data_IF_217966417680
#
_entry.id   IF_217966417680
#
_cell.length_a   1.000
_cell.length_b   1.000
_cell.length_c   1.000
_cell.angle_alpha   90.00
_cell.angle_beta   90.00
_cell.angle_gamma   90.00
#
_symmetry.space_group_name_H-M   'P 1'
#
loop_
_entity.id
_entity.type
_entity.pdbx_description
1 polymer ?
#
# COMPACT_ATOMS: atom_id res chain seq x y z
N UNK A 1 -35.65 57.34 0.42
CA UNK A 1 -34.16 57.50 1.12
C UNK A 1 -33.89 56.31 2.07
N UNK A 2 -34.55 56.51 3.19
CA UNK A 2 -34.58 55.49 4.44
C UNK A 2 -35.06 54.15 4.39
N UNK A 3 -35.93 54.08 3.30
CA UNK A 3 -36.26 52.67 3.12
C UNK A 3 -35.90 52.02 1.72
N UNK A 4 -34.46 52.27 1.44
CA UNK A 4 -33.99 51.74 0.48
C UNK A 4 -32.12 51.25 1.57
N UNK A 5 -32.21 52.19 2.05
CA UNK A 5 -31.09 52.04 3.49
C UNK A 5 -31.78 50.56 4.27
N UNK A 6 -33.16 50.28 4.17
CA UNK A 6 -33.38 49.21 4.87
C UNK A 6 -33.10 47.91 4.30
N UNK A 7 -33.67 47.99 2.78
CA UNK A 7 -33.06 47.14 1.81
C UNK A 7 -32.25 46.57 2.10
N UNK A 8 -31.19 47.57 1.85
CA UNK A 8 -29.77 46.92 1.65
C UNK A 8 -29.03 46.30 2.71
N UNK A 9 -29.76 46.82 4.02
CA UNK A 9 -29.55 46.45 5.42
C UNK A 9 -29.35 44.66 5.08
N UNK A 10 -30.73 44.57 4.90
CA UNK A 10 -31.49 42.56 4.65
C UNK A 10 -30.96 42.02 3.51
N UNK A 11 -30.50 42.72 2.78
CA UNK A 11 -29.78 42.27 1.28
C UNK A 11 -28.50 41.63 1.98
N UNK A 12 -27.36 43.14 2.58
CA UNK A 12 -25.95 42.18 3.27
C UNK A 12 -26.15 41.21 4.41
N UNK A 13 -27.42 40.95 5.05
CA UNK A 13 -27.64 39.88 6.52
C UNK A 13 -27.57 38.02 5.63
N UNK A 14 -27.69 38.55 4.30
CA UNK A 14 -27.96 36.96 3.40
C UNK A 14 -27.02 36.50 3.14
N UNK A 15 -25.98 37.40 2.64
CA UNK A 15 -24.04 36.62 2.56
C UNK A 15 -23.79 35.81 4.14
N UNK A 16 -24.42 35.06 4.55
CA UNK A 16 -23.41 34.51 5.81
C UNK A 16 -22.81 33.37 5.12
N UNK A 17 -21.32 33.25 5.68
CA UNK A 17 -20.55 32.47 5.56
C UNK A 17 -20.79 31.18 5.61
N UNK A 18 -20.73 30.07 5.01
CA UNK A 18 -21.66 28.54 5.00
C UNK A 18 -19.73 28.13 5.84
N UNK A 19 -20.28 27.19 6.42
CA UNK A 19 -19.35 26.28 7.24
C UNK A 19 -18.42 25.46 5.94
N UNK A 20 -17.67 25.18 5.92
CA UNK A 20 -16.69 24.22 5.20
C UNK A 20 -17.27 23.23 5.14
N UNK A 21 -17.24 22.12 4.72
CA UNK A 21 -17.73 20.62 4.77
C UNK A 21 -16.14 20.25 5.69
N UNK A 22 -16.73 19.67 6.37
CA UNK A 22 -15.63 18.53 6.98
C UNK A 22 -14.34 18.01 6.15
N UNK A 23 -13.44 18.58 6.30
CA UNK A 23 -12.05 18.03 5.34
C UNK A 23 -12.55 16.60 5.85
N UNK A 24 -12.05 15.63 4.37
CA UNK A 24 -12.15 14.22 4.35
C UNK A 24 -10.97 14.07 4.65
N UNK A 25 -10.72 12.79 5.89
CA UNK A 25 -9.42 12.42 6.38
C UNK A 25 -9.19 11.44 4.98
N UNK A 26 -7.65 12.13 4.69
CA UNK A 26 -7.10 11.37 4.03
C UNK A 26 -6.03 10.09 4.71
N UNK A 27 -6.69 8.89 4.67
CA UNK A 27 -5.48 7.99 5.41
C UNK A 27 -4.84 7.57 4.43
N UNK A 28 -4.46 7.95 3.68
CA UNK A 28 -3.19 7.72 2.62
C UNK A 28 -3.37 5.87 2.13
N UNK A 29 -4.43 5.46 1.47
CA UNK A 29 -4.51 4.42 0.96
C UNK A 29 -3.55 4.25 -0.48
N UNK A 30 -3.35 5.38 -1.25
CA UNK A 30 -2.57 5.70 -1.91
C UNK A 30 -1.09 5.28 -1.63
N UNK A 31 -0.87 5.02 -0.74
CA UNK A 31 0.60 4.37 -0.20
C UNK A 31 0.91 2.75 -1.07
N UNK A 32 -0.23 2.38 -0.90
CA UNK A 32 -0.25 0.62 -1.45
C UNK A 32 -1.38 0.72 -2.12
N UNK A 33 -1.55 1.13 -3.43
CA UNK A 33 -2.08 1.00 -4.68
C UNK A 33 -2.22 -0.46 -5.17
N UNK A 34 -3.85 -0.90 -4.90
CA UNK A 34 -4.56 -2.25 -5.00
C UNK A 34 -5.22 -2.15 -6.34
N UNK A 35 -4.60 -2.42 -7.74
CA UNK A 35 -5.18 -2.79 -8.70
C UNK A 35 -4.77 -3.59 -9.50
N UNK A 36 -5.43 -4.13 -9.98
CA UNK A 36 -4.60 -5.17 -11.19
C UNK A 36 -3.44 -4.40 -11.96
N UNK A 37 -2.55 -5.24 -12.04
CA UNK A 37 -1.79 -4.88 -13.32
C UNK A 37 -0.41 -3.58 -12.85
N UNK A 38 -1.15 -3.00 -11.53
CA UNK A 38 0.15 -2.51 -10.61
C UNK A 38 1.21 -3.67 -10.28
N UNK A 39 2.27 -2.61 -10.13
CA UNK A 39 3.86 -3.39 -10.23
C UNK A 39 4.65 -2.99 -9.06
N UNK A 40 5.26 -3.37 -8.50
CA UNK A 40 6.39 -2.68 -8.09
C UNK A 40 7.92 -3.52 -8.04
N UNK A 41 9.39 -2.74 -8.36
CA UNK A 41 10.05 -3.60 -8.68
C UNK A 41 11.29 -3.16 -7.58
N UNK A 42 12.04 -4.05 -7.37
CA UNK A 42 13.07 -4.20 -6.43
C UNK A 42 14.12 -4.70 -7.11
N UNK A 43 15.59 -3.73 -6.76
CA UNK A 43 16.77 -3.97 -6.47
C UNK A 43 17.38 -4.28 -5.28
N UNK A 44 17.58 -5.97 -5.54
CA UNK A 44 18.03 -6.47 -4.04
C UNK A 44 19.21 -6.86 -4.48
N UNK A 45 19.81 -6.64 -3.20
CA UNK A 45 21.15 -7.02 -2.92
C UNK A 45 21.23 -8.01 -1.72
N UNK A 46 21.60 -9.50 -1.83
CA UNK A 46 21.67 -10.21 -0.70
C UNK A 46 23.07 -11.03 -0.73
N UNK A 47 23.55 -10.88 0.82
CA UNK A 47 25.06 -11.85 0.52
C UNK A 47 24.18 -12.77 1.58
N UNK A 48 24.61 -14.12 0.93
CA UNK A 48 24.53 -15.51 1.32
C UNK A 48 25.48 -16.42 1.84
N UNK A 49 25.97 -16.91 3.17
CA UNK A 49 26.73 -17.61 3.78
C UNK A 49 26.76 -19.28 3.62
N UNK A 50 27.23 -19.80 2.63
CA UNK A 50 27.07 -21.33 2.68
C UNK A 50 27.89 -21.94 4.24
N UNK A 51 27.34 -22.52 4.93
CA UNK A 51 28.10 -22.97 5.84
C UNK A 51 28.52 -24.62 5.90
N UNK A 52 28.31 -25.20 5.10
CA UNK A 52 28.96 -26.51 4.36
C UNK A 52 30.28 -26.28 3.63
N UNK A 53 30.39 -25.34 2.93
CA UNK A 53 31.53 -24.55 1.64
C UNK A 53 32.35 -23.50 2.92
N UNK A 54 31.99 -22.72 3.81
CA UNK A 54 32.43 -21.87 4.50
C UNK A 54 32.32 -20.36 3.71
N UNK A 55 31.82 -20.53 2.47
CA UNK A 55 31.68 -19.02 1.88
C UNK A 55 30.90 -18.31 1.84
N UNK A 56 31.28 -17.05 1.54
CA UNK A 56 30.21 -16.09 1.15
C UNK A 56 30.43 -15.87 0.05
N UNK A 57 29.03 -15.41 0.03
CA UNK A 57 28.69 -15.50 -2.06
C UNK A 57 27.72 -14.07 -2.05
N UNK A 58 27.56 -13.27 -3.12
CA UNK A 58 26.71 -11.76 -3.20
C UNK A 58 25.78 -12.23 -4.18
N UNK A 59 24.69 -11.81 -3.78
CA UNK A 59 23.40 -12.09 -5.07
C UNK A 59 23.21 -10.64 -5.74
N UNK A 60 23.00 -10.19 -6.59
CA UNK A 60 22.12 -9.14 -7.40
C UNK A 60 21.38 -9.11 -8.16
N UNK A 61 19.95 -9.42 -7.97
CA UNK A 61 18.84 -9.55 -8.43
C UNK A 61 17.63 -8.52 -8.77
N UNK A 62 16.59 -8.39 -9.44
CA UNK A 62 15.58 -7.69 -9.10
C UNK A 62 14.15 -8.33 -9.17
N UNK A 63 13.52 -8.13 -8.04
CA UNK A 63 12.22 -9.01 -7.87
C UNK A 63 11.09 -7.86 -8.28
N UNK A 64 9.95 -8.28 -9.10
CA UNK A 64 8.79 -7.35 -9.42
C UNK A 64 7.75 -8.63 -8.26
N UNK A 65 6.83 -7.95 -7.97
CA UNK A 65 5.94 -7.75 -7.79
C UNK A 65 4.60 -7.34 -8.29
N UNK A 66 3.38 -8.02 -8.97
CA UNK A 66 2.59 -7.56 -9.30
C UNK A 66 1.27 -7.96 -9.44
N UNK A 67 0.34 -7.22 -9.42
CA UNK A 67 -1.28 -7.98 -8.78
C UNK A 67 -1.91 -8.43 -9.74
N UNK A 68 -2.54 -9.69 -10.21
CA UNK A 68 -2.91 -10.54 -10.71
C UNK A 68 -4.48 -10.66 -11.20
N UNK A 69 -4.93 -10.60 -9.76
CA UNK A 69 -5.93 -11.19 -9.61
C UNK A 69 -7.10 -10.36 -7.92
N UNK A 70 -7.95 -9.89 -8.29
CA UNK A 70 -8.75 -9.56 -7.30
C UNK A 70 -10.08 -10.66 -6.88
N UNK A 71 -10.26 -10.86 -5.76
CA UNK A 71 -11.03 -11.91 -5.34
C UNK A 71 -12.11 -11.31 -3.24
N UNK A 72 -12.96 -11.88 -3.44
CA UNK A 72 -13.31 -11.96 -2.45
C UNK A 72 -13.09 -12.71 -0.81
N UNK A 73 -12.84 -12.65 0.02
CA UNK A 73 -12.93 -14.03 1.35
C UNK A 73 -13.87 -14.19 1.35
N UNK A 74 -14.07 -15.16 2.82
CA UNK A 74 -15.41 -15.71 3.42
C UNK A 74 -15.69 -14.48 4.08
N UNK A 75 -15.24 -13.24 4.97
CA UNK A 75 -15.65 -12.25 5.44
C UNK A 75 -15.61 -11.21 4.39
N UNK A 76 -16.07 -11.03 3.11
CA UNK A 76 -16.54 -10.12 2.17
C UNK A 76 -15.48 -8.92 1.87
N UNK A 77 -14.20 -9.89 2.22
CA UNK A 77 -13.14 -8.70 2.07
C UNK A 77 -12.48 -8.68 0.85
N UNK A 78 -12.19 -7.72 -0.04
CA UNK A 78 -11.22 -7.59 -1.44
C UNK A 78 -9.87 -8.06 -0.67
N UNK A 79 -9.23 -9.50 -1.95
CA UNK A 79 -8.20 -10.13 -1.52
C UNK A 79 -7.49 -9.76 -3.42
N UNK A 80 -6.16 -9.64 -2.91
CA UNK A 80 -5.39 -8.88 -3.88
C UNK A 80 -4.28 -10.10 -4.22
N UNK A 81 -3.97 -11.11 -5.28
CA UNK A 81 -2.89 -12.20 -5.11
C UNK A 81 -1.68 -11.62 -6.31
N UNK A 82 -0.78 -11.92 -5.45
CA UNK A 82 0.45 -10.91 -5.71
C UNK A 82 0.99 -11.83 -6.69
N UNK A 83 1.64 -12.10 -7.91
CA UNK A 83 2.71 -12.98 -8.60
C UNK A 83 4.03 -11.98 -8.15
N UNK A 84 4.89 -13.03 -7.67
CA UNK A 84 6.26 -12.39 -7.54
C UNK A 84 7.15 -12.61 -8.67
N UNK A 85 8.13 -12.36 -9.08
CA UNK A 85 8.69 -12.64 -10.23
C UNK A 85 10.46 -12.01 -9.99
N UNK A 86 11.29 -13.06 -10.34
CA UNK A 86 12.85 -12.00 -10.56
C UNK A 86 13.69 -12.67 -11.32
N UNK A 87 14.43 -11.73 -11.62
CA UNK A 87 15.72 -11.19 -13.10
C UNK A 87 16.99 -11.51 -12.36
N UNK A 88 17.70 -11.95 -12.95
CA UNK A 88 19.05 -12.05 -12.70
C UNK A 88 19.63 -10.90 -13.56
N UNK A 89 20.62 -9.95 -13.44
CA UNK A 89 20.90 -9.12 -13.80
C UNK A 89 20.47 -8.04 -14.26
N UNK A 90 21.29 -6.55 -14.82
CA UNK A 90 20.91 -5.79 -15.19
C UNK A 90 20.50 -5.17 -16.77
N UNK A 91 20.38 -6.33 -17.56
CA UNK A 91 20.06 -6.75 -19.14
C UNK A 91 19.36 -5.72 -19.27
N UNK A 92 19.19 -5.17 -20.75
CA UNK A 92 17.94 -4.62 -21.36
C UNK A 92 16.61 -5.13 -21.63
N UNK A 93 16.25 -6.81 -21.75
CA UNK A 93 14.85 -6.86 -21.56
C UNK A 93 14.85 -8.31 -20.33
N UNK A 94 14.92 -7.85 -19.11
CA UNK A 94 14.75 -8.89 -18.66
C UNK A 94 13.77 -9.70 -18.88
N UNK A 95 14.16 -11.33 -19.08
CA UNK A 95 12.99 -12.72 -18.90
C UNK A 95 12.26 -12.53 -17.47
N UNK A 96 11.39 -12.15 -16.59
CA UNK A 96 10.89 -12.27 -15.63
C UNK A 96 10.85 -14.39 -15.06
N UNK A 97 11.29 -14.61 -14.48
CA UNK A 97 11.09 -16.10 -13.67
C UNK A 97 9.96 -15.99 -12.86
N UNK A 98 9.67 -16.98 -12.57
CA UNK A 98 8.07 -16.93 -11.54
C UNK A 98 8.60 -17.60 -10.28
N UNK A 99 8.66 -16.74 -9.13
CA UNK A 99 9.05 -17.63 -7.92
C UNK A 99 8.35 -18.05 -6.75
N UNK A 100 6.82 -17.03 -6.71
CA UNK A 100 5.96 -17.48 -5.51
C UNK A 100 5.00 -16.32 -5.99
N UNK A 101 3.99 -16.63 -5.06
CA UNK A 101 2.78 -15.90 -4.74
C UNK A 101 2.39 -15.68 -3.47
N UNK A 102 1.68 -14.34 -3.08
CA UNK A 102 1.27 -14.34 -1.92
C UNK A 102 -0.09 -13.26 -2.12
N UNK A 103 -1.02 -13.10 -1.04
CA UNK A 103 -2.02 -12.23 -0.95
C UNK A 103 -1.80 -10.77 0.27
N UNK A 104 -2.45 -9.80 -0.38
CA UNK A 104 -2.47 -8.36 0.31
C UNK A 104 -4.07 -8.44 1.05
N UNK A 105 -4.25 -8.06 1.78
CA UNK A 105 -5.68 -7.95 2.44
C UNK A 105 -5.41 -6.03 2.96
N UNK A 106 -6.60 -5.46 2.96
CA UNK A 106 -6.56 -3.76 3.47
C UNK A 106 -7.72 -4.38 4.55
N UNK A 107 -7.24 -4.38 5.88
CA UNK A 107 -7.89 -4.30 7.11
C UNK A 107 -8.21 -3.33 8.08
N UNK A 108 -9.31 -2.46 8.10
CA UNK A 108 -9.20 -1.24 8.12
C UNK A 108 -8.22 -0.57 8.03
N UNK A 109 -7.32 -0.20 8.99
CA UNK A 109 -6.43 0.98 8.72
C UNK A 109 -4.74 -0.08 8.75
N UNK A 110 -4.73 -1.42 8.28
CA UNK A 110 -3.81 -2.40 8.25
C UNK A 110 -3.89 -2.88 6.98
N UNK A 111 -2.46 -2.90 6.73
CA UNK A 111 -2.10 -3.70 5.13
C UNK A 111 -1.49 -4.62 5.79
N UNK A 112 -2.48 -6.16 5.59
CA UNK A 112 -1.68 -7.45 6.25
C UNK A 112 -1.35 -8.42 4.60
N UNK A 113 -0.28 -9.23 4.64
CA UNK A 113 0.37 -9.76 3.69
C UNK A 113 -0.20 -11.15 4.16
N UNK A 114 -0.24 -12.16 3.12
CA UNK A 114 -0.97 -13.23 3.59
C UNK A 114 -0.11 -14.23 2.71
N UNK A 115 1.78 -14.75 3.07
CA UNK A 115 2.37 -15.88 2.47
C UNK A 115 2.89 -17.17 2.87
N UNK A 116 2.93 -18.12 2.48
CA UNK A 116 3.09 -19.31 3.50
C UNK A 116 2.13 -19.71 4.80
N UNK A 117 1.29 -19.10 4.66
CA UNK A 117 0.28 -19.23 5.96
C UNK A 117 0.95 -18.23 6.98
N UNK A 118 1.57 -17.75 6.71
CA UNK A 118 2.25 -16.73 7.60
C UNK A 118 1.81 -15.21 7.40
N UNK A 119 1.34 -14.42 8.21
CA UNK A 119 0.59 -13.30 8.37
C UNK A 119 1.43 -12.26 8.86
N UNK A 120 1.81 -11.17 8.27
CA UNK A 120 2.37 -10.33 8.78
C UNK A 120 1.73 -8.58 7.78
N UNK A 121 1.80 -7.96 9.42
CA UNK A 121 1.43 -6.43 8.80
C UNK A 121 2.31 -5.84 8.13
N UNK A 122 2.56 -5.58 7.12
CA UNK A 122 3.31 -4.79 6.29
C UNK A 122 3.26 -2.96 6.02
N UNK A 123 2.21 -2.79 6.27
CA UNK A 123 1.79 -1.05 6.39
C UNK A 123 0.57 -0.93 7.49
N UNK A 124 0.45 0.47 8.06
CA UNK A 124 -0.44 0.91 8.68
C UNK A 124 -1.01 2.50 8.47
N UNK A 125 -2.14 2.62 8.35
CA UNK A 125 -2.47 3.91 7.77
C UNK A 125 -3.16 4.40 8.73
N UNK A 126 -3.10 5.94 8.25
CA UNK A 126 -2.60 6.50 7.54
C UNK A 126 -1.00 6.29 8.07
N UNK A 127 0.50 6.32 6.78
CA UNK A 127 2.04 6.42 7.33
C UNK A 127 2.03 7.29 8.11
N UNK A 128 2.42 7.57 9.10
CA UNK A 128 3.51 8.49 9.79
C UNK A 128 4.65 8.59 9.95
N UNK A 129 5.76 9.45 10.05
CA UNK A 129 6.98 10.03 10.43
C UNK A 129 7.38 9.05 11.88
N UNK A 130 8.09 7.92 12.13
CA UNK A 130 8.69 7.30 13.17
C UNK A 130 7.19 6.55 13.51
N UNK A 131 6.15 6.30 13.07
CA UNK A 131 5.21 5.27 13.85
C UNK A 131 6.31 3.78 13.80
N UNK A 132 5.49 2.77 14.62
CA UNK A 132 5.95 1.56 14.79
C UNK A 132 4.92 0.76 14.82
N UNK A 133 5.03 -0.53 14.54
CA UNK A 133 3.70 -1.36 14.56
C UNK A 133 4.62 -2.51 14.90
N UNK A 134 3.72 -3.98 15.41
CA UNK A 134 4.14 -5.22 15.44
C UNK A 134 3.70 -5.74 13.88
N UNK A 135 4.69 -5.51 13.15
CA UNK A 135 4.61 -7.00 12.25
C UNK A 135 4.21 -8.28 11.92
N UNK A 136 4.22 -8.76 13.28
CA UNK A 136 4.28 -10.59 13.49
C UNK A 136 3.23 -10.31 14.44
N UNK A 137 2.12 -9.17 14.74
CA UNK A 137 0.71 -9.28 15.54
C UNK A 137 0.06 -10.45 15.65
N UNK A 138 0.11 -11.41 14.67
CA UNK A 138 -0.49 -12.41 14.52
C UNK A 138 0.03 -14.21 14.68
N UNK A 139 1.78 -14.10 14.59
CA UNK A 139 2.63 -14.95 14.42
C UNK A 139 2.89 -15.63 16.11
N UNK A 140 1.56 -15.21 17.11
CA UNK A 140 2.61 -15.92 18.55
C UNK A 140 2.15 -16.96 19.10
#
# INVERSE_FOLDING_TARGET
MRRFSLLILVILGLVGCKDDPPNEIDFGYNYLPLEIGNWVEYDVDSIVFDAFTEQVDTYNFRLRDIIVETFEDLDSRDVYRVEQSYVGGLESDPTYTFRKTYSLVVNGVRAERLDDNLKTVILVFPPRQGATWDGNAFNT
#
